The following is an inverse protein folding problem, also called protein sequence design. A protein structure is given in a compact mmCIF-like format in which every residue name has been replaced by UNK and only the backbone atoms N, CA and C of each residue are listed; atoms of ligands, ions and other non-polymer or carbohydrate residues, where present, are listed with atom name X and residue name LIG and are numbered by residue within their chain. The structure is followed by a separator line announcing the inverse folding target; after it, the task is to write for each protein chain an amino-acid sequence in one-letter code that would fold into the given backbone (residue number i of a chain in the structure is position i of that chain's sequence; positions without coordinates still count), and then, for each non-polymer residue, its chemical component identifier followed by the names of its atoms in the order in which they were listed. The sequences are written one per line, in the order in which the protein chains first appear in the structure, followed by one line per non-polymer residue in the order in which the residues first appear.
data_IF_486121072619
#
_entry.id   IF_486121072619
#
_cell.length_a   1.000
_cell.length_b   1.000
_cell.length_c   1.000
_cell.angle_alpha   90.00
_cell.angle_beta   90.00
_cell.angle_gamma   90.00
#
_symmetry.space_group_name_H-M   'P 1'
#
loop_
_entity.id
_entity.type
_entity.pdbx_description
1 polymer ?
#
# COMPACT_ATOMS: atom_id res chain seq x y z
N UNK A 1 -4.39 9.79 34.48
CA UNK A 1 -4.17 10.11 33.07
C UNK A 1 -3.28 9.35 31.89
N UNK A 2 -3.40 8.50 31.18
CA UNK A 2 -2.55 7.64 31.01
C UNK A 2 -1.38 8.67 30.10
N UNK A 3 0.14 8.14 30.73
CA UNK A 3 1.33 8.89 30.16
C UNK A 3 1.27 8.51 28.36
N UNK A 4 2.16 9.47 27.59
CA UNK A 4 2.37 9.23 26.62
C UNK A 4 3.43 8.34 26.52
N UNK A 5 3.95 7.46 25.84
CA UNK A 5 5.40 6.47 25.44
C UNK A 5 5.31 6.92 23.43
N UNK A 6 6.33 7.50 23.29
CA UNK A 6 6.70 7.15 22.26
C UNK A 6 7.26 5.82 21.75
N UNK A 7 6.49 5.55 20.68
CA UNK A 7 7.19 4.27 19.93
C UNK A 7 7.44 4.57 18.43
N UNK A 8 8.43 3.60 18.60
CA UNK A 8 8.91 3.87 16.40
C UNK A 8 7.86 2.87 16.00
N UNK A 9 7.63 3.03 14.89
CA UNK A 9 6.62 2.75 13.78
C UNK A 9 7.41 1.22 13.52
N UNK A 10 6.82 0.14 13.00
CA UNK A 10 7.08 -0.58 12.34
C UNK A 10 7.58 -0.84 10.83
N UNK A 11 6.79 0.54 10.58
CA UNK A 11 6.25 0.70 8.90
C UNK A 11 6.72 2.14 8.73
N UNK A 12 7.89 2.34 7.83
CA UNK A 12 8.52 3.50 7.12
C UNK A 12 7.14 3.92 6.69
N UNK A 13 7.14 5.51 6.09
CA UNK A 13 5.72 6.50 5.88
C UNK A 13 6.82 6.27 4.42
N UNK A 14 6.19 6.44 3.28
CA UNK A 14 6.63 7.05 2.11
C UNK A 14 5.57 7.42 1.27
N UNK A 15 6.35 8.45 0.60
CA UNK A 15 5.46 9.34 -0.37
C UNK A 15 5.69 8.84 -1.98
N UNK A 16 4.51 8.12 -2.40
CA UNK A 16 4.14 8.06 -3.76
C UNK A 16 3.63 9.28 -4.65
N UNK A 17 4.33 9.17 -6.16
CA UNK A 17 3.22 9.95 -6.89
C UNK A 17 2.60 9.22 -7.98
N UNK A 18 1.56 9.29 -7.65
CA UNK A 18 0.44 8.20 -8.86
C UNK A 18 -0.10 9.41 -9.83
N UNK A 19 -0.10 9.03 -11.29
CA UNK A 19 -1.45 9.43 -12.17
C UNK A 19 -2.90 9.84 -11.46
N UNK A 20 -3.46 11.00 -11.87
CA UNK A 20 -4.90 10.67 -10.98
C UNK A 20 -5.76 9.80 -12.15
N UNK A 21 -5.61 9.26 -13.02
CA UNK A 21 -6.45 8.18 -13.30
C UNK A 21 -5.76 6.40 -12.32
N UNK A 22 -4.94 6.39 -12.22
CA UNK A 22 -4.46 5.53 -11.60
C UNK A 22 -5.01 5.39 -10.08
N UNK A 23 -4.50 6.51 -9.94
CA UNK A 23 -5.44 7.17 -8.41
C UNK A 23 -6.68 6.74 -8.30
N UNK A 24 -7.68 6.96 -8.85
CA UNK A 24 -8.91 6.97 -9.57
C UNK A 24 -8.91 5.54 -9.08
N UNK A 25 -8.48 4.70 -10.20
CA UNK A 25 -8.41 2.96 -9.73
C UNK A 25 -8.14 2.33 -8.43
N UNK A 26 -7.33 2.40 -8.47
CA UNK A 26 -6.57 2.28 -6.74
C UNK A 26 -7.80 2.42 -5.83
N UNK A 27 -8.68 3.47 -5.62
CA UNK A 27 -9.74 3.90 -4.82
C UNK A 27 -10.67 3.30 -4.84
N UNK A 28 -11.32 3.12 -6.15
CA UNK A 28 -12.44 2.64 -6.38
C UNK A 28 -12.22 0.82 -6.01
N UNK A 29 -11.09 0.26 -6.12
CA UNK A 29 -10.18 -1.19 -6.06
C UNK A 29 -10.55 -1.36 -4.76
N UNK A 30 -9.45 -0.27 -3.84
CA UNK A 30 -9.53 -0.42 -2.37
C UNK A 30 -11.20 -0.38 -1.89
N UNK A 31 -12.35 0.30 -1.91
CA UNK A 31 -13.27 0.73 -1.66
C UNK A 31 -14.61 -0.71 -2.18
N UNK A 32 -14.28 -1.73 -2.72
CA UNK A 32 -14.58 -2.97 -3.58
C UNK A 32 -14.65 -3.55 -2.64
N UNK A 33 -13.11 -3.43 -2.34
CA UNK A 33 -12.74 -4.74 -1.44
C UNK A 33 -12.46 -4.17 0.12
N UNK A 34 -13.16 -3.23 0.53
CA UNK A 34 -13.61 -2.81 1.92
C UNK A 34 -12.50 -2.81 2.65
N UNK A 35 -11.18 -2.16 1.91
CA UNK A 35 -9.72 -1.80 2.83
C UNK A 35 -9.28 -0.57 2.48
N UNK A 36 -8.24 -0.39 3.28
CA UNK A 36 -8.05 1.19 3.13
C UNK A 36 -7.00 1.53 1.74
N UNK A 37 -6.73 2.31 1.20
CA UNK A 37 -5.99 2.60 0.53
C UNK A 37 -4.44 2.34 0.11
N UNK A 38 -3.58 2.86 1.26
CA UNK A 38 -2.69 2.15 1.39
C UNK A 38 -2.55 0.46 2.03
N UNK A 39 -3.51 -0.12 2.31
CA UNK A 39 -3.22 -1.48 2.63
C UNK A 39 -3.41 -1.91 1.40
N UNK A 40 -4.30 -2.02 0.42
CA UNK A 40 -4.82 -2.36 -0.99
C UNK A 40 -3.45 -2.26 -1.83
N UNK A 41 -2.88 -0.95 -2.19
CA UNK A 41 -1.61 -0.48 -2.61
C UNK A 41 -0.09 -1.62 -2.26
N UNK A 42 -0.35 -1.95 -1.05
CA UNK A 42 1.00 -2.53 -0.45
C UNK A 42 0.49 -3.64 -1.11
N UNK A 43 -0.60 -4.32 -1.10
CA UNK A 43 -1.20 -5.91 -1.49
C UNK A 43 -0.69 -6.03 -3.20
N UNK A 44 -1.04 -5.22 -4.22
CA UNK A 44 -0.80 -5.27 -5.20
C UNK A 44 0.60 -5.11 -5.42
N UNK A 45 1.09 -4.24 -4.47
CA UNK A 45 2.84 -4.44 -4.71
C UNK A 45 3.44 -5.51 -4.62
N UNK A 46 2.80 -6.37 -3.32
CA UNK A 46 3.51 -7.60 -3.31
C UNK A 46 2.99 -8.89 -3.74
N UNK A 47 1.82 -8.72 -4.30
CA UNK A 47 1.37 -9.61 -5.63
C UNK A 47 2.22 -9.42 -6.58
N UNK A 48 2.69 -7.72 -6.94
CA UNK A 48 3.27 -7.77 -8.50
C UNK A 48 4.86 -8.59 -8.27
N UNK A 49 4.93 -8.23 -6.91
CA UNK A 49 6.73 -8.92 -6.84
C UNK A 49 6.69 -10.08 -6.92
N UNK A 50 5.86 -11.14 -6.38
CA UNK A 50 5.62 -12.41 -6.05
C UNK A 50 5.37 -13.34 -7.47
N UNK A 51 4.68 -12.15 -8.45
CA UNK A 51 4.57 -13.02 -9.74
C UNK A 51 5.43 -12.28 -10.44
N UNK A 52 5.93 -11.32 -10.55
CA UNK A 52 7.29 -10.75 -11.37
C UNK A 52 8.49 -11.83 -12.00
N UNK A 53 7.97 -13.44 -11.39
CA UNK A 53 9.24 -14.62 -11.48
C UNK A 53 9.02 -14.88 -12.61
N UNK A 54 10.07 -14.11 -13.68
CA UNK A 54 10.32 -14.46 -15.11
C UNK A 54 11.80 -14.16 -15.44
N UNK A 55 11.64 -12.81 -15.06
CA UNK A 55 12.81 -12.19 -15.39
C UNK A 55 14.66 -12.08 -15.03
N UNK A 56 14.55 -13.32 -14.19
CA UNK A 56 16.16 -13.79 -14.29
C UNK A 56 16.61 -15.43 -14.07
N UNK A 57 16.02 -15.71 -15.41
CA UNK A 57 17.01 -17.14 -15.91
C UNK A 57 17.59 -16.80 -17.10
#
# INVERSE_FOLDING_TARGET
MQEFKPFKPEKEVISIRLNSELLKTVDSAAEHAQISRNEFINQCIAYALEHLSDHDK
#
